data_IF_912593306140
#
_entry.id   IF_912593306140
#
_cell.length_a   1.000
_cell.length_b   1.000
_cell.length_c   1.000
_cell.angle_alpha   90.00
_cell.angle_beta   90.00
_cell.angle_gamma   90.00
#
_symmetry.space_group_name_H-M   'P 1'
#
loop_
_entity.id
_entity.type
_entity.pdbx_description
1 polymer ?
#
# COMPACT_ATOMS: atom_id res chain seq x y z
N UNK A 1 -22.42 1.93 1.55
CA UNK A 1 -21.01 1.29 1.24
C UNK A 1 -19.92 1.91 1.63
N UNK A 2 -18.50 1.43 1.74
CA UNK A 2 -17.58 2.38 2.23
C UNK A 2 -16.51 1.36 1.42
N UNK A 3 -15.76 2.21 0.17
CA UNK A 3 -14.84 1.98 -0.43
C UNK A 3 -13.33 1.69 -0.27
N UNK A 4 -12.49 1.33 0.62
CA UNK A 4 -11.52 1.64 0.42
C UNK A 4 -10.15 1.62 -0.38
N UNK A 5 -10.08 2.64 -1.18
CA UNK A 5 -9.05 3.48 -2.37
C UNK A 5 -7.76 3.65 -1.55
N UNK A 6 -7.21 3.25 -0.21
CA UNK A 6 -6.00 3.58 -0.29
C UNK A 6 -4.85 3.18 -0.93
N UNK A 7 -4.90 2.44 -2.43
CA UNK A 7 -3.82 2.08 -2.62
C UNK A 7 -3.91 2.43 -4.25
N UNK A 8 -5.19 3.19 -4.66
CA UNK A 8 -5.99 3.66 -5.93
C UNK A 8 -4.60 4.29 -6.73
N UNK A 9 -3.49 5.21 -6.40
CA UNK A 9 -2.94 5.40 -7.58
C UNK A 9 -1.96 4.60 -7.75
N UNK A 10 -1.91 3.41 -7.21
CA UNK A 10 -0.68 2.07 -7.69
C UNK A 10 -2.10 0.84 -8.44
N UNK A 11 -3.22 1.71 -8.73
CA UNK A 11 -4.20 0.63 -9.51
C UNK A 11 -4.44 0.77 -11.10
N UNK A 12 -4.44 -0.17 -11.81
CA UNK A 12 -4.79 0.08 -13.04
C UNK A 12 -6.11 0.54 -13.78
N UNK A 13 -6.87 0.43 -12.33
CA UNK A 13 -7.99 1.17 -12.73
C UNK A 13 -8.22 2.56 -12.23
N UNK A 14 -9.63 2.97 -12.67
CA UNK A 14 -9.82 5.21 -12.33
C UNK A 14 -10.64 4.46 -10.64
N UNK A 15 -10.63 3.83 -10.18
CA UNK A 15 -11.68 3.65 -8.86
C UNK A 15 -12.90 4.07 -9.18
N UNK A 16 -13.71 4.66 -7.94
CA UNK A 16 -15.02 4.85 -8.04
C UNK A 16 -15.11 6.53 -7.89
N UNK A 17 -14.01 7.04 -7.13
CA UNK A 17 -14.31 8.67 -7.25
C UNK A 17 -15.08 9.40 -8.37
N UNK A 18 -14.99 9.07 -9.37
CA UNK A 18 -15.59 9.93 -10.83
C UNK A 18 -16.70 8.97 -11.00
N UNK A 19 -17.51 8.22 -10.17
CA UNK A 19 -18.52 7.70 -10.11
C UNK A 19 -19.46 7.81 -9.05
N UNK A 20 -19.01 8.77 -8.00
CA UNK A 20 -19.43 8.77 -7.07
C UNK A 20 -20.97 9.43 -6.74
N UNK A 21 -21.00 10.04 -7.82
CA UNK A 21 -22.52 11.06 -7.81
C UNK A 21 -23.65 9.83 -8.83
N UNK A 22 -23.11 8.18 -8.80
CA UNK A 22 -24.01 7.74 -9.47
C UNK A 22 -24.53 6.95 -8.46
N UNK A 23 -24.12 7.35 -6.88
CA UNK A 23 -24.54 6.48 -5.53
C UNK A 23 -24.50 6.90 -4.29
N UNK A 24 -25.59 7.65 -4.16
CA UNK A 24 -26.40 8.15 -2.94
C UNK A 24 -25.72 7.57 -1.97
N UNK A 25 -25.52 6.44 -1.67
CA UNK A 25 -25.01 5.69 -0.09
C UNK A 25 -23.35 5.51 -0.61
N UNK A 26 -22.50 5.78 -1.55
CA UNK A 26 -21.15 5.49 -1.43
C UNK A 26 -20.43 6.20 -0.87
N UNK A 27 -19.49 5.96 -0.01
CA UNK A 27 -18.20 6.99 0.17
C UNK A 27 -16.84 6.17 0.10
N UNK A 28 -16.05 6.87 -0.79
CA UNK A 28 -14.77 6.80 -1.03
C UNK A 28 -13.83 6.80 -0.11
N UNK A 29 -12.71 6.27 0.15
CA UNK A 29 -11.43 6.73 1.61
C UNK A 29 -10.21 6.28 0.39
N UNK A 30 -9.49 7.51 0.56
CA UNK A 30 -8.38 7.37 -0.09
C UNK A 30 -7.11 8.05 0.99
N UNK A 31 -6.15 7.78 0.82
CA UNK A 31 -4.73 8.49 1.65
C UNK A 31 -3.92 9.04 0.74
N UNK A 32 -3.21 10.20 1.69
CA UNK A 32 -2.18 10.86 1.09
C UNK A 32 -0.37 9.61 1.48
N UNK A 33 -1.06 8.65 2.45
CA UNK A 33 0.15 8.15 3.60
C UNK A 33 0.82 7.42 2.56
N UNK A 34 0.11 6.42 0.82
CA UNK A 34 0.86 6.19 0.55
C UNK A 34 1.76 6.67 -1.01
N UNK A 35 0.97 6.83 -2.29
CA UNK A 35 1.75 7.44 -3.41
C UNK A 35 2.40 8.92 -3.01
N UNK A 36 1.67 9.56 -1.78
CA UNK A 36 1.74 10.97 -2.02
C UNK A 36 3.20 11.08 -1.13
N UNK A 37 3.63 9.82 -0.24
CA UNK A 37 4.82 9.48 0.81
C UNK A 37 4.48 10.67 1.62
N UNK A 38 3.24 10.70 2.15
CA UNK A 38 2.69 12.01 3.50
C UNK A 38 2.16 10.88 4.99
N UNK A 39 2.94 9.76 5.29
CA UNK A 39 2.07 8.77 6.17
C UNK A 39 2.81 9.72 7.65
N UNK A 40 3.60 10.91 7.68
CA UNK A 40 4.20 10.94 8.84
C UNK A 40 2.88 12.28 8.92
N UNK A 41 2.38 12.83 8.13
CA UNK A 41 1.15 13.74 8.80
C UNK A 41 -0.25 13.54 8.91
N UNK A 42 -0.58 12.27 8.50
CA UNK A 42 -1.69 11.35 9.20
C UNK A 42 -3.30 11.92 8.78
N UNK A 43 -3.26 11.99 7.68
CA UNK A 43 -4.18 12.85 6.72
C UNK A 43 -4.32 11.49 5.66
N UNK A 44 -6.02 11.59 5.99
CA UNK A 44 -6.82 10.68 4.72
C UNK A 44 -8.12 11.81 4.20
N UNK A 45 -8.53 10.91 3.21
CA UNK A 45 -9.34 11.56 2.51
C UNK A 45 -10.97 10.83 2.80
N UNK A 46 -11.88 11.49 3.02
CA UNK A 46 -13.54 10.80 2.43
C UNK A 46 -14.13 11.57 1.44
N UNK A 47 -14.46 10.66 0.43
CA UNK A 47 -15.81 11.54 0.05
C UNK A 47 -17.04 10.78 -0.43
N UNK A 48 -17.85 11.78 -0.59
CA UNK A 48 -19.15 11.34 -0.25
C UNK A 48 -20.11 12.30 -0.84
N UNK A 49 -21.71 11.54 -0.88
CA UNK A 49 -22.77 13.10 -1.41
C UNK A 49 -22.89 14.14 -0.12
N UNK A 50 -23.16 15.33 -0.70
CA UNK A 50 -23.13 16.48 0.64
C UNK A 50 -24.02 16.07 1.58
N UNK A 51 -24.65 15.53 1.70
CA UNK A 51 -25.69 14.87 3.23
C UNK A 51 -24.68 13.96 4.00
N UNK A 52 -24.20 13.37 3.20
CA UNK A 52 -23.33 12.33 4.06
C UNK A 52 -21.83 13.01 4.84
N UNK A 53 -21.32 13.87 4.04
CA UNK A 53 -20.50 14.30 4.32
C UNK A 53 -20.68 15.75 5.18
N UNK A 54 -21.69 16.65 4.90
CA UNK A 54 -22.34 17.11 6.56
C UNK A 54 -22.18 16.12 7.69
N UNK A 55 -22.63 14.97 7.23
CA UNK A 55 -22.91 14.20 8.81
C UNK A 55 -21.86 14.07 9.55
N UNK A 56 -20.35 13.84 8.57
CA UNK A 56 -18.75 13.46 8.88
C UNK A 56 -18.78 14.93 9.74
N UNK A 57 -18.84 15.72 8.94
CA UNK A 57 -18.84 17.33 9.87
C UNK A 57 -19.08 17.88 11.00
N UNK A 58 -20.51 16.88 11.08
CA UNK A 58 -21.25 17.47 12.66
C UNK A 58 -19.92 16.48 13.58
N UNK A 59 -19.62 15.27 13.48
CA UNK A 59 -19.45 13.80 14.01
C UNK A 59 -17.52 14.66 14.29
N UNK A 60 -17.01 14.62 13.34
CA UNK A 60 -15.42 15.06 13.38
C UNK A 60 -14.71 16.11 14.55
N UNK A 61 -13.59 15.74 15.40
CA UNK A 61 -13.53 16.61 16.13
C UNK A 61 -13.29 18.11 15.32
N UNK A 62 -13.48 18.94 15.77
CA UNK A 62 -12.89 20.45 15.58
C UNK A 62 -11.39 20.38 15.59
N UNK A 63 -10.59 21.47 14.64
CA UNK A 63 -9.23 21.49 14.71
C UNK A 63 -8.29 19.98 14.87
N UNK A 64 -8.97 18.61 14.10
CA UNK A 64 -8.37 17.31 13.88
C UNK A 64 -7.29 17.85 13.14
N UNK A 65 -6.93 18.56 11.94
CA UNK A 65 -5.51 18.45 11.28
C UNK A 65 -5.18 20.15 11.67
N UNK A 66 -3.94 20.19 11.85
CA UNK A 66 -3.52 21.09 12.29
C UNK A 66 -2.86 21.95 11.12
N UNK A 67 -2.19 23.12 11.03
CA UNK A 67 -2.19 24.24 10.00
C UNK A 67 -1.65 23.76 9.26
N UNK A 68 0.10 23.09 10.17
CA UNK A 68 1.05 22.51 9.32
C UNK A 68 1.05 21.61 8.32
N UNK A 69 0.01 20.69 8.85
CA UNK A 69 -0.16 19.61 7.99
C UNK A 69 -1.16 20.02 7.00
N UNK A 70 -1.93 20.98 7.05
CA UNK A 70 -2.53 21.52 5.76
C UNK A 70 -1.71 22.23 4.69
N UNK A 71 -0.24 23.03 5.45
CA UNK A 71 0.58 24.07 4.39
C UNK A 71 0.94 22.62 3.80
N UNK A 72 1.65 21.87 4.69
CA UNK A 72 2.44 20.49 3.70
C UNK A 72 1.94 20.03 2.97
N UNK A 73 0.46 19.97 2.89
CA UNK A 73 -0.50 18.83 1.75
C UNK A 73 -1.04 19.70 0.59
N UNK A 74 -0.70 21.07 1.05
CA UNK A 74 -1.30 22.14 -0.20
C UNK A 74 0.06 22.35 -0.97
N UNK A 75 1.06 22.41 -0.35
CA UNK A 75 2.39 22.49 -1.39
C UNK A 75 2.83 21.23 -1.69
N UNK A 76 2.68 19.70 -1.33
CA UNK A 76 2.73 18.81 -1.71
C UNK A 76 2.33 18.06 -3.15
N UNK A 77 0.81 18.70 -2.78
CA UNK A 77 -0.12 18.20 -4.03
C UNK A 77 0.23 19.30 -5.12
N UNK A 78 0.89 20.02 -5.05
CA UNK A 78 1.44 20.82 -6.14
C UNK A 78 2.46 20.10 -7.48
N UNK A 79 3.08 19.00 -6.39
CA UNK A 79 3.97 18.19 -7.84
C UNK A 79 3.06 17.15 -8.48
N UNK A 80 3.76 16.78 -9.14
CA UNK A 80 3.69 15.76 -9.97
C UNK A 80 4.04 14.49 -9.67
N UNK A 81 3.49 13.43 -9.22
CA UNK A 81 3.64 11.59 -9.08
C UNK A 81 3.39 10.82 -9.67
N UNK A 82 3.43 11.18 -10.91
CA UNK A 82 2.90 10.01 -11.88
C UNK A 82 4.14 8.87 -12.25
N UNK A 83 5.96 9.78 -12.15
CA UNK A 83 6.57 9.38 -12.50
C UNK A 83 7.21 7.91 -11.61
N UNK A 84 7.19 8.72 -10.29
CA UNK A 84 7.36 8.01 -9.15
C UNK A 84 5.91 6.45 -8.81
N UNK A 85 5.10 6.99 -9.08
CA UNK A 85 4.15 5.78 -9.23
C UNK A 85 4.40 4.48 -10.39
N UNK A 86 4.78 5.00 -11.46
CA UNK A 86 4.83 4.29 -12.46
C UNK A 86 6.31 3.58 -12.49
N UNK A 87 7.55 3.94 -11.97
CA UNK A 87 8.05 3.35 -11.11
C UNK A 87 7.98 2.32 -10.71
N UNK A 88 7.09 2.85 -9.13
CA UNK A 88 6.83 1.74 -8.07
C UNK A 88 5.74 0.19 -8.55
N UNK A 89 5.16 1.04 -9.71
CA UNK A 89 4.48 -0.39 -9.82
C UNK A 89 5.31 -1.26 -10.98
N UNK A 90 6.24 -0.72 -11.75
CA UNK A 90 7.47 -1.50 -12.58
C UNK A 90 8.12 -2.58 -11.90
N UNK A 91 8.63 -1.44 -10.64
CA UNK A 91 9.29 -2.14 -9.69
C UNK A 91 8.67 -3.46 -8.70
N UNK A 92 7.24 -3.72 -8.50
CA UNK A 92 6.57 -3.92 -8.14
C UNK A 92 6.23 -5.25 -8.88
N UNK A 93 6.38 -5.23 -10.53
CA UNK A 93 6.14 -6.50 -11.39
C UNK A 93 7.08 -7.00 -11.68
N UNK A 94 8.30 -6.53 -11.17
CA UNK A 94 9.61 -7.16 -11.58
C UNK A 94 9.67 -8.16 -10.28
N UNK A 95 9.63 -7.60 -9.01
CA UNK A 95 9.69 -8.20 -7.70
C UNK A 95 9.17 -9.70 -7.86
N UNK A 96 7.75 -9.68 -8.39
CA UNK A 96 6.54 -10.22 -8.40
C UNK A 96 6.93 -11.33 -9.49
N UNK A 97 7.75 -11.04 -10.29
CA UNK A 97 8.24 -12.02 -11.49
C UNK A 97 9.55 -12.67 -10.69
N UNK A 98 10.70 -11.89 -10.29
CA UNK A 98 11.12 -12.59 -9.69
C UNK A 98 11.98 -13.45 -8.08
N UNK A 99 10.42 -12.84 -7.45
CA UNK A 99 9.67 -14.22 -6.08
C UNK A 99 9.56 -15.18 -7.10
N UNK A 100 8.45 -15.07 -8.14
CA UNK A 100 7.69 -16.23 -8.27
C UNK A 100 8.69 -17.24 -9.18
N UNK A 101 9.74 -17.16 -9.00
CA UNK A 101 10.86 -17.86 -9.51
C UNK A 101 12.05 -18.52 -8.53
N UNK A 102 11.62 -18.18 -7.59
CA UNK A 102 12.10 -18.56 -5.54
C UNK A 102 11.56 -19.61 -5.26
N UNK A 103 12.48 -20.84 -5.37
CA UNK A 103 12.04 -22.07 -4.66
C UNK A 103 11.45 -22.08 -3.30
N UNK A 104 11.59 -20.81 -2.82
CA UNK A 104 11.07 -20.99 -0.87
C UNK A 104 9.66 -19.97 -1.37
N UNK A 105 9.31 -19.33 -2.38
CA UNK A 105 7.67 -19.02 -2.81
C UNK A 105 7.19 -20.03 -3.12
N UNK A 106 6.11 -20.33 -2.42
CA UNK A 106 5.11 -20.71 -2.98
C UNK A 106 3.74 -20.48 -4.39
N UNK A 107 3.52 -19.18 -3.90
CA UNK A 107 2.60 -18.27 -4.55
C UNK A 107 2.87 -16.99 -4.25
N UNK A 108 3.15 -16.09 -5.10
CA UNK A 108 3.01 -14.73 -5.43
C UNK A 108 1.84 -14.19 -5.46
N UNK A 109 1.08 -13.17 -5.04
CA UNK A 109 -0.38 -12.96 -5.31
C UNK A 109 -0.11 -12.02 -6.23
N UNK A 110 -1.42 -11.67 -7.14
CA UNK A 110 -1.90 -10.37 -7.70
C UNK A 110 -1.69 -9.04 -6.79
N UNK A 111 -0.90 -8.11 -7.09
CA UNK A 111 -0.89 -6.80 -6.07
C UNK A 111 -1.52 -5.58 -7.27
N UNK A 112 -2.04 -4.90 -6.89
CA UNK A 112 -2.13 -3.61 -7.78
C UNK A 112 -1.90 -1.98 -6.11
N UNK A 113 -1.22 -2.79 -5.24
CA UNK A 113 -0.86 -2.07 -4.69
C UNK A 113 0.85 -1.82 -4.53
N UNK A 114 1.71 -0.99 -3.87
CA UNK A 114 2.95 -0.48 -3.57
C UNK A 114 3.64 -2.02 -2.99
N UNK A 115 3.09 -3.06 -2.49
CA UNK A 115 3.57 -4.23 -2.15
C UNK A 115 3.16 -5.65 -2.94
N UNK A 116 4.03 -6.30 -2.29
CA UNK A 116 3.61 -8.43 -2.95
C UNK A 116 2.98 -8.96 -1.60
N UNK A 117 2.25 -9.73 -2.06
CA UNK A 117 1.79 -10.82 -0.56
C UNK A 117 2.60 -12.27 -1.51
N UNK A 118 3.11 -12.98 -0.61
CA UNK A 118 3.85 -13.98 -1.24
C UNK A 118 3.71 -15.24 0.08
N UNK A 119 3.70 -16.38 -0.52
CA UNK A 119 3.40 -17.42 0.35
C UNK A 119 4.53 -18.28 0.40
N UNK A 120 4.95 -18.80 1.48
CA UNK A 120 5.98 -19.35 1.51
C UNK A 120 5.61 -20.54 2.80
N UNK A 121 6.08 -22.28 2.26
CA UNK A 121 6.28 -23.10 3.31
C UNK A 121 6.46 -22.99 4.98
N UNK A 122 7.85 -22.18 5.02
CA UNK A 122 8.54 -21.17 6.39
C UNK A 122 8.57 -19.83 6.69
N UNK A 123 7.05 -19.04 7.08
CA UNK A 123 7.25 -17.82 6.85
C UNK A 123 7.70 -17.58 7.93
N UNK A 124 8.47 -18.02 8.97
CA UNK A 124 8.60 -17.69 10.25
C UNK A 124 10.12 -17.38 10.50
N UNK A 125 10.85 -18.82 9.54
CA UNK A 125 12.21 -18.78 9.32
C UNK A 125 12.97 -17.69 8.30
N UNK A 126 11.80 -16.90 7.00
CA UNK A 126 11.64 -16.23 6.14
C UNK A 126 12.28 -15.14 6.33
N UNK A 127 11.22 -15.11 7.33
CA UNK A 127 10.91 -13.59 8.35
C UNK A 127 11.98 -13.25 8.77
N UNK A 128 12.66 -14.30 9.70
CA UNK A 128 13.86 -14.14 10.29
C UNK A 128 15.26 -13.61 9.65
N UNK A 129 15.74 -14.42 8.30
CA UNK A 129 16.62 -14.07 7.50
C UNK A 129 16.33 -12.82 6.88
N UNK A 130 14.76 -12.46 6.55
CA UNK A 130 15.14 -10.94 6.00
C UNK A 130 15.14 -9.86 7.30
N UNK A 131 15.24 -10.00 8.25
CA UNK A 131 15.36 -9.43 9.74
C UNK A 131 16.84 -9.10 9.53
N UNK A 132 17.52 -10.44 9.64
CA UNK A 132 19.01 -10.32 9.42
C UNK A 132 19.76 -10.29 8.87
N UNK A 133 19.47 -10.10 7.58
CA UNK A 133 19.87 -8.99 6.44
C UNK A 133 19.63 -7.30 6.20
N UNK A 134 18.87 -7.40 7.57
CA UNK A 134 18.31 -5.76 7.13
C UNK A 134 17.14 -5.59 6.64
N UNK A 135 16.28 -6.40 6.41
CA UNK A 135 14.79 -6.10 5.34
C UNK A 135 14.07 -6.59 5.95
N UNK A 136 13.04 -5.29 6.59
CA UNK A 136 11.82 -5.28 7.66
C UNK A 136 10.69 -6.00 6.48
N UNK A 137 9.90 -6.75 6.46
CA UNK A 137 8.67 -7.24 5.74
C UNK A 137 7.61 -7.43 6.85
N UNK A 138 6.24 -7.72 6.76
CA UNK A 138 5.27 -7.84 7.58
C UNK A 138 4.87 -9.55 6.98
N UNK A 139 4.89 -10.10 8.32
CA UNK A 139 4.51 -11.46 8.63
C UNK A 139 3.11 -11.43 8.80
N UNK A 140 2.37 -12.12 7.68
CA UNK A 140 0.67 -12.08 8.02
C UNK A 140 -0.04 -13.11 8.17
N UNK A 141 1.32 -14.52 8.77
CA UNK A 141 0.85 -15.63 8.72
C UNK A 141 -0.71 -15.83 9.97
N UNK A 142 -0.68 -14.75 10.59
CA UNK A 142 -1.50 -15.04 11.71
C UNK A 142 -2.87 -14.50 11.34
N UNK A 143 -3.32 -14.04 10.27
CA UNK A 143 -4.36 -13.54 9.61
C UNK A 143 -5.35 -13.99 8.82
N UNK A 144 -6.47 -14.02 8.78
CA UNK A 144 -7.35 -15.43 8.44
C UNK A 144 -7.30 -15.33 7.02
N UNK A 145 -7.05 -15.94 6.20
CA UNK A 145 -6.90 -16.12 4.70
C UNK A 145 -5.77 -15.44 4.02
N UNK A 146 -4.29 -15.33 5.07
CA UNK A 146 -3.37 -15.26 4.76
C UNK A 146 -2.19 -16.46 5.28
N UNK A 147 -2.82 -17.24 5.91
CA UNK A 147 -2.18 -18.11 6.42
C UNK A 147 -0.31 -18.60 5.24
N UNK A 148 0.68 -18.79 6.02
CA UNK A 148 2.19 -18.82 6.03
C UNK A 148 2.67 -17.48 4.55
N UNK A 149 1.46 -16.26 4.92
CA UNK A 149 2.13 -14.92 3.90
C UNK A 149 3.09 -14.17 4.55
N UNK A 150 4.34 -14.02 3.89
CA UNK A 150 4.92 -12.73 4.11
C UNK A 150 4.10 -11.30 2.71
N UNK A 151 3.70 -10.12 3.73
CA UNK A 151 3.77 -9.03 2.90
C UNK A 151 4.85 -7.71 2.65
N UNK A 152 5.92 -8.16 1.17
CA UNK A 152 6.98 -7.62 0.85
C UNK A 152 6.35 -6.11 0.31
N UNK A 153 7.27 -5.02 1.19
CA UNK A 153 6.65 -3.67 0.14
C UNK A 153 7.74 -3.36 -0.73
N UNK A 154 7.49 -2.62 -1.56
CA UNK A 154 8.46 -2.31 -2.55
C UNK A 154 9.19 -1.01 -2.29
N UNK A 155 10.51 -1.28 -2.22
CA UNK A 155 12.14 -0.25 -1.58
C UNK A 155 12.54 -0.06 -2.95
N UNK A 156 13.66 1.09 -2.18
CA UNK A 156 14.34 1.56 -3.36
C UNK A 156 15.53 -0.12 -4.39
N UNK A 157 15.76 0.53 -5.67
CA UNK A 157 16.12 -0.59 -6.48
C UNK A 157 17.43 -1.79 -5.04
N UNK A 158 18.28 -1.25 -4.41
CA UNK A 158 19.01 -1.39 -3.79
C UNK A 158 18.54 -2.52 -2.43
N UNK A 159 17.40 -1.60 -1.94
CA UNK A 159 16.23 -2.25 -0.43
C UNK A 159 15.94 -3.78 -1.97
N UNK A 160 15.52 -3.38 -2.89
CA UNK A 160 14.48 -4.72 -3.29
C UNK A 160 15.77 -5.87 -4.25
N UNK A 161 17.28 -5.35 -4.27
CA UNK A 161 18.09 -6.29 -4.57
C UNK A 161 18.58 -7.33 -3.67
N UNK A 162 18.80 -6.39 -2.21
CA UNK A 162 19.04 -7.11 -1.09
C UNK A 162 17.83 -8.37 -0.51
N UNK A 163 16.96 -7.71 -0.70
CA UNK A 163 15.74 -8.77 -0.36
C UNK A 163 15.58 -10.22 -1.28
N UNK A 164 15.54 -9.77 -2.88
CA UNK A 164 15.41 -10.63 -3.34
C UNK A 164 17.04 -11.68 -3.34
N UNK A 165 17.93 -11.14 -3.02
CA UNK A 165 19.04 -12.18 -2.66
C UNK A 165 18.69 -12.83 -1.68
N UNK A 166 18.54 -12.26 -0.21
CA UNK A 166 18.24 -12.95 0.39
C UNK A 166 16.58 -14.26 0.54
N UNK A 167 16.00 -13.59 -0.19
CA UNK A 167 15.01 -14.46 -0.88
C UNK A 167 15.72 -15.78 -1.56
N UNK A 168 16.47 -15.78 -2.60
CA UNK A 168 17.54 -16.54 -3.66
C UNK A 168 17.93 -17.07 -2.76
N UNK A 169 19.12 -17.06 -1.59
CA UNK A 169 19.72 -18.16 -0.81
C UNK A 169 19.36 -18.64 0.47
N UNK A 170 17.40 -18.26 0.29
CA UNK A 170 16.91 -18.87 1.10
C UNK A 170 16.77 -20.33 1.13
N UNK A 171 18.02 -21.35 2.10
CA UNK A 171 17.22 -22.77 2.02
C UNK A 171 16.26 -23.41 3.36
N UNK A 172 14.86 -24.00 2.41
CA UNK A 172 13.97 -24.73 3.29
C UNK A 172 14.56 -25.21 3.88
#
# INVERSE_FOLDING_TARGET
VVLDEAYIDFASGPGFLARLDEFENLIVLQTLSKAWGMAGLRLGLAFASAPVAELFARVKYPYNINCLAQAAVAERLSFDIAGQVAQLRAERDAIARALTACPAIERVYPSEANFVLVRTPDPDRLYDALIAAGVIVRNRSRIPGCERCLRITVGTPEENVRMLETVKNFTL
#
